data_IF_040065488394
#
_entry.id   IF_040065488394
#
_cell.length_a   1.000
_cell.length_b   1.000
_cell.length_c   1.000
_cell.angle_alpha   90.00
_cell.angle_beta   90.00
_cell.angle_gamma   90.00
#
_symmetry.space_group_name_H-M   'P 1'
#
loop_
_entity.id
_entity.type
_entity.pdbx_description
1 polymer ?
#
# COMPACT_ATOMS: atom_id res chain seq x y z
N UNK A 1 8.03 28.66 12.80
CA UNK A 1 8.76 27.48 12.59
C UNK A 1 9.19 28.06 11.16
N UNK A 2 10.59 27.31 11.11
CA UNK A 2 11.44 27.56 9.78
C UNK A 2 11.69 26.42 8.99
N UNK A 3 11.86 25.93 8.15
CA UNK A 3 11.52 25.24 7.09
C UNK A 3 12.29 23.94 7.69
N UNK A 4 13.62 24.15 8.38
CA UNK A 4 14.44 23.14 9.16
C UNK A 4 13.72 22.47 10.11
N UNK A 5 13.17 23.02 10.62
CA UNK A 5 12.91 22.58 11.79
C UNK A 5 11.29 21.70 11.48
N UNK A 6 10.60 22.10 11.01
CA UNK A 6 9.73 21.46 10.05
C UNK A 6 10.19 20.22 9.43
N UNK A 7 10.77 19.87 8.96
CA UNK A 7 11.53 19.12 8.02
C UNK A 7 12.01 17.31 9.08
N UNK A 8 13.09 18.30 10.05
CA UNK A 8 13.63 17.54 11.27
C UNK A 8 12.28 16.99 12.08
N UNK A 9 11.09 17.69 12.07
CA UNK A 9 9.91 16.99 12.85
C UNK A 9 9.02 16.25 11.99
N UNK A 10 9.48 16.39 11.15
CA UNK A 10 8.54 15.28 10.27
C UNK A 10 9.14 13.74 9.72
N UNK A 11 10.76 14.15 10.07
CA UNK A 11 11.40 12.66 10.49
C UNK A 11 10.90 11.92 11.62
N UNK A 12 10.79 12.56 12.56
CA UNK A 12 9.98 11.59 13.54
C UNK A 12 8.47 11.40 13.49
N UNK A 13 7.86 11.35 12.66
CA UNK A 13 6.77 10.70 12.60
C UNK A 13 7.20 9.76 12.18
N UNK A 14 6.36 8.35 12.75
CA UNK A 14 6.60 7.40 12.52
C UNK A 14 5.85 6.91 11.07
N UNK A 15 6.41 6.40 10.47
CA UNK A 15 5.75 5.46 8.59
C UNK A 15 6.30 3.92 9.00
N UNK A 16 5.16 3.50 9.48
CA UNK A 16 5.68 1.97 9.43
C UNK A 16 5.53 1.09 8.71
N UNK A 17 5.19 1.62 7.13
CA UNK A 17 5.25 0.94 5.72
C UNK A 17 4.47 -0.33 5.60
N UNK A 18 3.44 -0.56 6.70
CA UNK A 18 2.24 -1.53 6.73
C UNK A 18 1.15 -1.02 5.78
N UNK A 19 0.63 -1.91 4.78
CA UNK A 19 -0.19 -1.94 3.56
C UNK A 19 -1.51 -1.68 4.94
N UNK A 20 -1.79 -2.51 5.99
CA UNK A 20 -2.62 -1.87 7.31
C UNK A 20 -2.89 -0.91 7.69
N UNK A 21 -2.15 0.21 7.59
CA UNK A 21 -2.14 1.38 7.89
C UNK A 21 -1.92 2.46 7.19
N UNK A 22 -2.84 3.64 7.63
CA UNK A 22 -2.77 4.76 6.95
C UNK A 22 -1.16 5.62 6.60
N UNK A 23 -0.59 6.21 5.67
CA UNK A 23 0.07 6.75 5.90
C UNK A 23 0.29 8.29 7.03
N UNK A 24 1.49 8.59 7.73
CA UNK A 24 0.97 10.00 8.10
C UNK A 24 1.00 11.34 6.73
N UNK A 25 1.86 10.81 6.08
CA UNK A 25 1.74 12.03 4.12
C UNK A 25 1.72 11.31 3.43
N UNK A 26 0.56 11.97 2.95
CA UNK A 26 0.38 11.38 1.13
C UNK A 26 -0.29 12.53 0.94
N UNK A 27 -1.13 11.98 -0.78
CA UNK A 27 -2.37 12.61 -1.29
C UNK A 27 -3.57 12.56 -0.72
N UNK A 28 -4.15 13.89 -0.61
CA UNK A 28 -5.40 13.95 0.27
C UNK A 28 -6.57 14.75 -1.39
N UNK A 29 -7.79 14.38 -0.87
CA UNK A 29 -8.60 15.29 -0.73
C UNK A 29 -9.08 16.57 -0.80
N UNK A 30 -8.74 17.64 -1.75
CA UNK A 30 -8.55 18.72 -0.79
C UNK A 30 -9.87 19.43 -1.15
N UNK A 31 -10.39 20.36 -0.31
CA UNK A 31 -11.73 20.98 -0.61
C UNK A 31 -11.38 22.10 -1.32
N UNK A 32 -12.68 21.69 -2.26
CA UNK A 32 -12.65 22.60 -3.62
C UNK A 32 -13.23 24.23 -3.30
N UNK A 33 -13.40 24.44 -2.00
CA UNK A 33 -13.99 25.74 -1.77
C UNK A 33 -13.17 26.91 -0.91
N UNK A 34 -11.52 26.19 -0.32
CA UNK A 34 -10.75 26.44 0.05
C UNK A 34 -10.17 27.51 -1.30
N UNK A 35 -9.32 28.71 -0.73
CA UNK A 35 -8.79 29.70 -1.65
C UNK A 35 -7.12 28.95 -2.10
N UNK A 36 -7.74 28.75 -3.39
CA UNK A 36 -6.23 28.29 -4.26
C UNK A 36 -6.77 27.47 -5.48
N UNK A 37 -5.46 27.08 -6.27
CA UNK A 37 -5.73 25.51 -7.15
C UNK A 37 -5.52 24.77 -6.67
N UNK A 38 -6.78 24.31 -6.23
CA UNK A 38 -6.77 22.57 -5.72
C UNK A 38 -6.48 21.69 -6.66
N UNK A 39 -5.42 20.45 -6.73
CA UNK A 39 -4.64 19.84 -7.24
C UNK A 39 -5.67 18.44 -7.66
N UNK A 40 -6.76 18.08 -6.27
CA UNK A 40 -6.74 16.91 -6.51
C UNK A 40 -8.43 17.14 -5.81
N UNK A 41 -9.17 17.22 -6.54
CA UNK A 41 -10.84 17.43 -5.65
C UNK A 41 -11.70 16.51 -5.53
N UNK A 42 -11.47 15.44 -6.24
CA UNK A 42 -12.45 14.26 -6.43
C UNK A 42 -11.34 12.57 -5.48
N UNK A 43 -12.14 11.81 -5.52
CA UNK A 43 -11.63 10.21 -5.25
C UNK A 43 -10.80 10.13 -6.86
N UNK A 44 -9.34 9.55 -7.03
CA UNK A 44 -8.98 9.19 -8.19
C UNK A 44 -9.93 8.29 -8.92
N UNK A 45 -10.14 7.40 -8.40
CA UNK A 45 -10.79 6.65 -9.00
C UNK A 45 -12.36 6.70 -9.66
N UNK A 46 -12.84 7.23 -8.97
CA UNK A 46 -13.95 8.24 -9.74
C UNK A 46 -13.58 9.45 -10.53
N UNK A 47 -12.73 9.90 -10.90
CA UNK A 47 -12.07 10.68 -11.88
C UNK A 47 -11.49 10.02 -13.26
N UNK A 48 -11.22 8.96 -12.96
CA UNK A 48 -10.73 7.43 -14.08
C UNK A 48 -12.13 7.05 -14.59
N UNK A 49 -13.29 6.70 -13.77
CA UNK A 49 -14.68 6.22 -14.27
C UNK A 49 -15.16 6.92 -15.23
N UNK A 50 -15.44 8.45 -14.92
CA UNK A 50 -16.15 9.45 -15.41
C UNK A 50 -15.04 10.04 -16.72
N UNK A 51 -14.15 9.42 -16.52
CA UNK A 51 -12.84 9.79 -17.80
C UNK A 51 -12.78 11.21 -17.87
N UNK A 52 -12.94 12.26 -16.47
CA UNK A 52 -12.19 12.98 -15.94
C UNK A 52 -10.45 13.41 -16.00
N UNK A 53 -9.75 12.99 -16.71
CA UNK A 53 -8.50 12.99 -17.06
C UNK A 53 -8.30 13.36 -18.39
N UNK A 54 -6.41 13.69 -18.47
CA UNK A 54 -6.12 13.83 -19.72
C UNK A 54 -6.13 13.04 -20.61
N UNK A 55 -6.69 12.77 -21.91
CA UNK A 55 -6.96 11.78 -22.81
C UNK A 55 -5.65 11.98 -23.67
N UNK A 56 -4.21 11.07 -23.23
CA UNK A 56 -3.11 10.76 -23.96
C UNK A 56 -2.88 9.56 -24.17
N UNK A 57 -1.72 8.96 -25.11
CA UNK A 57 -1.32 7.43 -24.83
C UNK A 57 -0.62 7.74 -23.69
N UNK A 58 -0.72 6.43 -22.77
CA UNK A 58 0.21 6.09 -21.83
C UNK A 58 0.76 4.96 -22.15
N UNK A 59 1.84 4.74 -21.51
CA UNK A 59 2.21 2.99 -21.19
C UNK A 59 2.99 2.91 -19.93
N UNK A 60 2.17 1.85 -19.36
CA UNK A 60 2.48 1.70 -18.14
C UNK A 60 3.54 -0.01 -17.66
N UNK A 61 3.80 -0.09 -16.87
CA UNK A 61 4.39 -1.60 -16.74
C UNK A 61 4.87 -1.97 -15.23
N UNK A 62 5.35 -3.08 -15.08
CA UNK A 62 5.74 -3.45 -13.45
C UNK A 62 6.80 -4.21 -13.67
N UNK A 63 8.21 -4.41 -12.81
CA UNK A 63 8.78 -5.49 -12.57
C UNK A 63 8.52 -6.69 -11.77
N UNK A 64 9.10 -7.66 -12.69
CA UNK A 64 8.92 -8.72 -12.25
C UNK A 64 9.16 -9.19 -10.11
N UNK A 65 9.14 -8.34 -9.48
CA UNK A 65 10.02 -8.28 -8.25
C UNK A 65 9.88 -6.89 -7.40
N UNK A 66 8.65 -6.22 -7.90
CA UNK A 66 8.71 -4.76 -7.23
C UNK A 66 8.53 -4.85 -5.59
N UNK A 67 8.41 -6.30 -5.27
CA UNK A 67 7.87 -6.51 -3.92
C UNK A 67 9.30 -6.40 -2.71
N UNK A 68 10.50 -6.29 -3.50
CA UNK A 68 11.90 -6.70 -2.82
C UNK A 68 12.40 -5.39 -2.33
N UNK A 69 11.31 -4.32 -2.95
CA UNK A 69 11.49 -2.86 -2.51
C UNK A 69 11.80 -2.76 -0.70
N UNK A 70 10.60 -3.64 -0.10
CA UNK A 70 9.99 -3.08 1.75
C UNK A 70 11.25 -3.34 2.22
N UNK A 71 11.77 -4.76 2.27
CA UNK A 71 13.49 -5.18 3.07
C UNK A 71 14.24 -4.20 3.11
N UNK A 72 14.46 -3.28 1.61
CA UNK A 72 15.32 -2.67 1.67
C UNK A 72 15.93 -1.01 2.19
N UNK A 73 14.12 -0.77 2.48
CA UNK A 73 14.26 0.46 3.29
C UNK A 73 13.53 0.18 4.55
N UNK A 74 12.78 -1.26 4.96
CA UNK A 74 12.36 -1.31 7.17
C UNK A 74 12.98 -2.68 6.88
N UNK A 75 14.23 -2.64 7.72
CA UNK A 75 14.91 -4.25 8.62
C UNK A 75 13.38 -4.63 8.79
N UNK A 76 14.06 -6.08 8.97
CA UNK A 76 13.06 -7.29 9.37
C UNK A 76 11.76 -6.80 9.48
N UNK A 77 11.79 -6.17 8.07
CA UNK A 77 9.75 -6.14 7.63
C UNK A 77 9.39 -7.63 7.12
N UNK A 78 10.22 -8.37 6.40
CA UNK A 78 9.93 -9.82 6.04
C UNK A 78 9.52 -10.50 7.17
N UNK A 79 10.26 -10.45 8.39
CA UNK A 79 10.03 -11.52 9.53
C UNK A 79 8.58 -10.54 9.77
N UNK A 80 8.57 -9.87 9.87
CA UNK A 80 7.35 -8.90 10.63
C UNK A 80 5.80 -9.05 9.95
N UNK A 81 5.83 -8.88 8.58
CA UNK A 81 4.89 -9.66 8.04
C UNK A 81 4.83 -11.03 7.86
N UNK A 82 5.75 -11.50 8.16
CA UNK A 82 5.18 -13.08 7.85
C UNK A 82 4.80 -13.81 9.15
N UNK A 83 5.36 -12.78 10.40
CA UNK A 83 4.58 -13.10 12.01
C UNK A 83 3.25 -12.86 12.33
N UNK A 84 2.82 -11.54 11.33
CA UNK A 84 1.50 -11.20 11.63
C UNK A 84 0.75 -10.95 10.40
N UNK A 85 -0.08 -11.91 9.51
CA UNK A 85 -0.22 -11.94 8.69
C UNK A 85 -1.47 -10.97 8.22
N UNK A 86 -2.20 -10.34 9.22
CA UNK A 86 -3.08 -9.22 8.95
C UNK A 86 -2.53 -7.95 8.88
N UNK A 87 -0.97 -7.79 8.87
CA UNK A 87 -0.42 -6.90 8.79
C UNK A 87 -0.73 -6.35 7.00
N UNK A 88 -0.94 -7.25 6.25
CA UNK A 88 -0.58 -7.21 4.88
C UNK A 88 -2.34 -6.89 4.10
N UNK A 89 -3.17 -7.38 5.18
CA UNK A 89 -4.84 -6.99 4.70
C UNK A 89 -4.46 -5.16 4.53
N UNK A 90 -5.04 -4.41 3.45
CA UNK A 90 -5.02 -3.39 2.75
C UNK A 90 -6.11 -2.71 4.18
N UNK A 91 -5.61 -1.21 4.49
CA UNK A 91 -6.39 -0.29 4.89
C UNK A 91 -7.48 -0.13 4.49
N UNK A 92 -7.36 0.19 3.25
CA UNK A 92 -8.99 0.60 2.85
C UNK A 92 -10.09 0.09 2.29
N UNK A 93 -9.52 -1.56 2.68
CA UNK A 93 -10.38 -2.37 2.52
C UNK A 93 -11.97 -2.37 3.66
N UNK A 94 -11.41 -1.10 4.96
CA UNK A 94 -12.21 -1.49 6.16
C UNK A 94 -12.38 -2.27 7.10
N UNK A 95 -11.89 -3.09 7.11
CA UNK A 95 -11.87 -4.77 7.54
C UNK A 95 -10.84 -3.98 9.19
N UNK A 96 -11.35 -4.45 9.98
CA UNK A 96 -11.22 -4.36 11.55
C UNK A 96 -9.90 -5.29 11.55
N UNK A 97 -8.17 -4.77 11.97
CA UNK A 97 -8.10 -6.21 12.50
C UNK A 97 -8.60 -7.22 13.63
N UNK A 98 -8.08 -8.52 13.65
CA UNK A 98 -8.95 -9.41 14.52
C UNK A 98 -10.22 -9.76 14.40
N UNK A 99 -10.88 -8.95 13.41
CA UNK A 99 -12.25 -9.93 13.28
C UNK A 99 -12.00 -10.76 12.12
N UNK A 100 -13.19 -11.51 12.13
CA UNK A 100 -13.13 -12.96 11.28
C UNK A 100 -12.97 -12.51 9.59
N UNK A 101 -13.06 -11.36 9.22
CA UNK A 101 -13.21 -11.16 7.70
C UNK A 101 -12.04 -10.55 7.38
N UNK A 102 -11.18 -9.94 8.44
CA UNK A 102 -9.70 -9.64 8.38
C UNK A 102 -8.72 -11.20 8.58
N UNK A 103 -9.10 -11.81 9.58
CA UNK A 103 -7.99 -13.10 9.40
C UNK A 103 -8.31 -14.28 8.37
N UNK A 104 -9.63 -13.88 7.85
CA UNK A 104 -10.17 -15.03 6.53
C UNK A 104 -9.26 -14.02 5.06
N UNK A 105 -9.67 -12.90 4.89
CA UNK A 105 -8.26 -11.75 3.53
C UNK A 105 -7.45 -12.18 3.83
N UNK A 106 -6.12 -12.30 5.00
CA UNK A 106 -5.07 -12.48 5.22
C UNK A 106 -4.51 -13.58 4.59
N UNK A 107 -5.55 -14.99 5.45
CA UNK A 107 -5.53 -15.94 4.52
C UNK A 107 -5.51 -16.56 3.05
N UNK A 108 -6.15 -15.57 2.67
CA UNK A 108 -6.18 -15.47 1.21
C UNK A 108 -5.48 -15.09 0.43
N UNK A 109 -4.92 -13.60 0.96
CA UNK A 109 -3.68 -13.47 0.40
C UNK A 109 -2.52 -14.15 0.78
N UNK A 110 -2.38 -14.89 1.83
CA UNK A 110 -1.22 -15.75 1.87
C UNK A 110 -0.82 -17.27 1.59
N UNK A 111 -2.77 -17.69 1.51
CA UNK A 111 -2.66 -18.89 0.03
C UNK A 111 -2.14 -18.79 -1.18
N UNK A 112 -2.68 -17.47 -1.95
CA UNK A 112 -2.07 -16.72 -2.93
C UNK A 112 -0.73 -17.11 -3.67
N UNK A 113 0.11 -16.35 -2.50
CA UNK A 113 1.59 -16.63 -2.54
C UNK A 113 1.76 -17.56 -2.07
N UNK A 114 1.86 -18.27 -1.37
CA UNK A 114 2.55 -19.68 -0.44
C UNK A 114 1.80 -20.76 -0.85
N UNK A 115 0.66 -20.66 -1.20
CA UNK A 115 -0.44 -22.08 -1.33
C UNK A 115 -0.94 -22.27 -0.48
N UNK A 116 -1.05 -23.80 0.42
CA UNK A 116 -1.55 -24.33 1.41
C UNK A 116 0.40 -24.66 2.11
N UNK A 117 1.20 -23.96 1.80
CA UNK A 117 2.21 -24.38 2.92
C UNK A 117 2.41 -23.09 4.04
N UNK A 118 3.06 -23.55 4.94
CA UNK A 118 2.89 -22.40 6.12
C UNK A 118 4.23 -21.53 5.58
N UNK A 119 4.12 -20.13 5.23
CA UNK A 119 5.25 -19.01 5.13
C UNK A 119 6.53 -19.08 5.51
N UNK A 120 7.74 -19.53 5.22
CA UNK A 120 9.17 -18.97 5.93
C UNK A 120 10.06 -18.45 5.33
N UNK A 121 10.87 -17.66 5.67
CA UNK A 121 12.03 -16.56 5.41
C UNK A 121 12.36 -16.94 3.86
N UNK A 122 12.45 -18.29 4.10
CA UNK A 122 13.42 -19.19 2.97
C UNK A 122 12.45 -18.63 1.37
N UNK A 123 11.13 -18.39 1.74
CA UNK A 123 10.16 -18.85 0.44
C UNK A 123 9.50 -17.16 0.31
N UNK A 124 10.26 -15.92 0.85
CA UNK A 124 9.93 -14.93 1.05
C UNK A 124 10.34 -14.24 -0.71
N UNK A 125 10.27 -14.68 -1.16
CA UNK A 125 10.58 -14.41 -2.36
C UNK A 125 9.60 -14.43 -3.55
N UNK A 126 8.95 -15.32 -3.23
CA UNK A 126 7.38 -15.65 -3.82
C UNK A 126 6.05 -14.51 -2.99
N UNK A 127 6.52 -13.46 -2.31
CA UNK A 127 5.69 -12.27 -1.63
C UNK A 127 6.60 -11.26 -2.79
N UNK A 128 7.47 -11.47 -2.98
CA UNK A 128 7.81 -10.37 -4.16
C UNK A 128 7.71 -10.21 -5.20
N UNK A 129 7.17 -11.37 -5.95
CA UNK A 129 6.40 -11.67 -6.86
C UNK A 129 5.16 -10.82 -7.50
N UNK A 130 5.37 -10.33 -8.71
CA UNK A 130 3.82 -9.27 -8.84
C UNK A 130 3.44 -10.80 -9.37
N UNK A 131 2.09 -10.31 -8.94
CA UNK A 131 1.48 -11.56 -9.56
C UNK A 131 1.03 -11.43 -11.06
N UNK A 132 1.20 -12.81 -11.61
CA UNK A 132 1.04 -13.11 -12.87
C UNK A 132 -0.12 -13.54 -13.55
N UNK A 133 -0.57 -12.60 -14.17
CA UNK A 133 -1.99 -12.20 -14.02
C UNK A 133 -2.79 -12.83 -13.27
N UNK A 134 -3.67 -11.41 -12.64
CA UNK A 134 -5.27 -11.74 -11.93
C UNK A 134 -5.71 -11.93 -13.56
N UNK A 135 -6.64 -12.85 -13.59
CA UNK A 135 -7.60 -13.28 -15.45
C UNK A 135 -8.50 -12.30 -14.75
N UNK A 136 -9.03 -11.40 -15.17
CA UNK A 136 -9.66 -10.54 -15.54
C UNK A 136 -11.35 -11.04 -15.39
#
# INVERSE_FOLDING_TARGET
MIVEEVHELQEKIPDPWHVSKIRPFGFIIENSNRKGDPFLTEEPLELIRIGEYYKVPVLMGYNSREGMFIPTRYHNSSQELLADMELNVPFHLGLKKGSVASRKTAEKIFRFYFGDQDPTHADIDNFYKAPEKVQP
#
